data_IF_948723186231
#
_entry.id   IF_948723186231
#
_cell.length_a   1.000
_cell.length_b   1.000
_cell.length_c   1.000
_cell.angle_alpha   90.00
_cell.angle_beta   90.00
_cell.angle_gamma   90.00
#
_symmetry.space_group_name_H-M   'P 1'
#
loop_
_entity.id
_entity.type
_entity.pdbx_description
1 polymer ?
#
# COMPACT_ATOMS: atom_id res chain seq x y z
N UNK A 1 33.54 -23.17 -32.15
CA UNK A 1 32.41 -22.24 -32.60
C UNK A 1 30.98 -21.69 -31.99
N UNK A 2 30.46 -22.99 -31.39
CA UNK A 2 29.17 -22.98 -30.58
C UNK A 2 29.86 -22.98 -29.27
N UNK A 3 31.27 -23.07 -28.57
CA UNK A 3 30.75 -22.68 -27.39
C UNK A 3 31.15 -21.72 -27.25
N UNK A 4 31.24 -20.51 -27.91
CA UNK A 4 31.59 -18.82 -27.55
C UNK A 4 30.64 -18.30 -28.07
N UNK A 5 29.24 -18.97 -28.62
CA UNK A 5 27.68 -18.12 -28.86
C UNK A 5 27.38 -18.70 -28.07
N UNK A 6 27.33 -19.31 -27.02
CA UNK A 6 26.45 -20.05 -25.97
C UNK A 6 27.15 -19.34 -24.81
N UNK A 7 28.42 -18.49 -24.38
CA UNK A 7 28.90 -17.87 -23.54
C UNK A 7 28.41 -16.54 -23.92
N UNK A 8 28.36 -15.64 -24.93
CA UNK A 8 27.79 -14.30 -25.24
C UNK A 8 26.38 -14.11 -25.02
N UNK A 9 25.35 -15.87 -25.24
CA UNK A 9 24.33 -15.30 -24.82
C UNK A 9 23.63 -15.48 -23.39
N UNK A 10 24.52 -16.17 -23.01
CA UNK A 10 24.63 -16.50 -21.60
C UNK A 10 25.02 -14.80 -20.74
N UNK A 11 25.63 -14.00 -21.38
CA UNK A 11 26.73 -12.64 -20.63
C UNK A 11 25.39 -11.57 -21.14
N UNK A 12 24.35 -11.43 -22.26
CA UNK A 12 23.38 -10.77 -22.73
C UNK A 12 22.40 -11.07 -21.97
N UNK A 13 22.21 -12.34 -21.04
CA UNK A 13 21.00 -12.76 -20.75
C UNK A 13 21.13 -12.27 -19.26
N UNK A 14 22.74 -12.34 -18.81
CA UNK A 14 23.05 -11.69 -17.26
C UNK A 14 22.71 -10.04 -17.32
N UNK A 15 23.16 -9.46 -18.34
CA UNK A 15 22.87 -8.31 -18.29
C UNK A 15 21.39 -7.39 -18.51
N UNK A 16 20.64 -8.32 -18.96
CA UNK A 16 19.33 -7.89 -19.67
C UNK A 16 18.17 -8.11 -17.66
N UNK A 17 18.50 -9.19 -17.40
CA UNK A 17 18.33 -9.28 -15.86
C UNK A 17 18.73 -8.46 -14.95
N UNK A 18 20.17 -8.06 -14.96
CA UNK A 18 20.88 -6.96 -14.28
C UNK A 18 20.44 -5.71 -14.04
N UNK A 19 19.63 -5.29 -15.95
CA UNK A 19 18.81 -4.31 -16.43
C UNK A 19 17.63 -4.26 -15.79
N UNK A 20 16.62 -5.44 -15.88
CA UNK A 20 15.17 -5.48 -15.69
C UNK A 20 15.54 -5.15 -13.74
N UNK A 21 16.63 -5.87 -13.17
CA UNK A 21 16.98 -6.00 -11.46
C UNK A 21 17.04 -4.32 -11.05
N UNK A 22 17.49 -3.78 -11.67
CA UNK A 22 18.21 -2.30 -11.73
C UNK A 22 16.95 -1.08 -11.68
N UNK A 23 16.30 -1.52 -13.27
CA UNK A 23 14.93 -0.80 -13.35
C UNK A 23 13.72 -1.37 -12.23
N UNK A 24 13.70 -2.77 -11.86
CA UNK A 24 13.23 -3.04 -10.35
C UNK A 24 13.90 -2.26 -9.24
N UNK A 25 14.81 -2.13 -9.37
CA UNK A 25 15.09 -1.23 -7.47
C UNK A 25 14.64 0.09 -7.61
N UNK A 26 14.64 0.86 -8.97
CA UNK A 26 14.42 2.16 -8.35
C UNK A 26 12.73 2.85 -8.49
N UNK A 27 12.20 1.79 -8.11
CA UNK A 27 10.94 1.68 -7.67
C UNK A 27 10.87 1.30 -5.62
N UNK A 28 10.26 2.66 -5.71
CA UNK A 28 10.10 2.49 -3.99
C UNK A 28 8.32 2.42 -3.33
N UNK A 29 8.50 0.79 -2.85
CA UNK A 29 6.85 0.13 -2.50
C UNK A 29 6.51 0.91 -1.27
N UNK A 30 5.50 0.93 -0.62
CA UNK A 30 4.92 1.34 0.32
C UNK A 30 3.73 0.76 0.78
N UNK A 31 3.85 0.08 1.58
CA UNK A 31 1.88 -0.33 2.44
C UNK A 31 1.50 1.64 2.67
N UNK A 32 0.34 1.64 2.64
CA UNK A 32 -0.19 2.71 2.66
C UNK A 32 -1.90 2.43 3.32
N UNK A 33 -2.30 3.50 4.16
CA UNK A 33 -3.28 3.34 4.90
C UNK A 33 -3.49 4.12 5.68
N UNK A 34 -5.16 4.93 6.32
CA UNK A 34 -5.53 6.19 6.70
C UNK A 34 -6.67 5.72 7.66
N UNK A 35 -7.18 6.77 8.61
CA UNK A 35 -7.74 6.81 9.58
C UNK A 35 -8.53 7.98 9.32
N UNK A 36 -9.69 7.79 9.75
CA UNK A 36 -10.62 9.28 9.55
C UNK A 36 -11.80 8.99 10.66
N UNK A 37 -12.41 10.17 10.51
CA UNK A 37 -13.47 10.31 11.60
C UNK A 37 -14.94 9.87 11.15
N UNK A 38 -15.09 9.14 9.92
CA UNK A 38 -16.38 8.94 9.31
C UNK A 38 -15.96 8.93 7.60
N UNK A 39 -16.37 8.94 7.07
CA UNK A 39 -17.00 7.93 5.49
C UNK A 39 -17.11 8.83 4.27
N UNK A 40 -17.21 10.24 4.72
CA UNK A 40 -17.77 11.35 3.96
C UNK A 40 -16.00 12.29 3.92
N UNK A 41 -15.09 12.22 2.63
CA UNK A 41 -14.42 12.87 2.43
C UNK A 41 -14.72 14.24 2.41
N UNK A 42 -15.98 15.10 2.30
CA UNK A 42 -16.16 16.37 2.52
C UNK A 42 -16.41 17.07 3.99
N UNK A 43 -16.51 16.05 4.66
CA UNK A 43 -16.97 16.26 6.29
C UNK A 43 -16.27 15.91 6.91
N UNK A 44 -15.58 14.75 7.04
CA UNK A 44 -15.18 13.83 7.98
C UNK A 44 -13.20 14.13 7.88
N UNK A 45 -12.11 14.15 8.63
CA UNK A 45 -11.14 14.20 8.50
C UNK A 45 -10.15 13.21 8.70
N UNK A 46 -9.07 13.56 7.77
CA UNK A 46 -8.28 12.45 7.93
C UNK A 46 -7.45 12.69 9.66
N UNK A 47 -7.06 11.52 10.58
CA UNK A 47 -6.67 11.48 11.96
C UNK A 47 -5.44 10.91 11.69
N UNK A 48 -4.99 9.76 10.77
CA UNK A 48 -3.66 9.50 10.63
C UNK A 48 -3.70 9.42 8.88
N UNK A 49 -2.12 9.00 8.71
CA UNK A 49 -1.68 8.23 7.45
C UNK A 49 -0.92 7.74 7.90
N UNK A 50 -0.96 6.29 7.80
CA UNK A 50 0.08 5.08 7.98
C UNK A 50 0.86 4.77 6.62
N UNK A 51 2.31 4.27 7.11
CA UNK A 51 2.82 4.02 5.80
C UNK A 51 4.10 3.37 5.99
N UNK A 52 4.91 2.12 5.04
CA UNK A 52 5.79 1.32 5.84
C UNK A 52 6.90 1.14 4.23
N UNK A 53 7.94 1.43 4.07
CA UNK A 53 9.01 0.71 2.86
C UNK A 53 8.62 -0.70 3.13
N UNK A 54 8.12 -1.46 1.44
CA UNK A 54 8.32 -2.76 2.17
C UNK A 54 9.39 -3.32 0.26
N UNK A 55 10.13 -4.21 1.14
CA UNK A 55 10.92 -4.89 0.16
C UNK A 55 10.49 -5.38 -1.03
N UNK A 56 10.94 -5.24 -2.24
CA UNK A 56 10.82 -5.56 -3.46
C UNK A 56 10.79 -6.65 -3.74
N UNK A 57 11.61 -7.72 -3.53
CA UNK A 57 11.53 -8.95 -3.79
C UNK A 57 10.75 -9.76 -2.70
N UNK A 58 10.80 -9.89 -1.46
CA UNK A 58 9.74 -10.93 -0.56
C UNK A 58 8.27 -9.75 -0.32
N UNK A 59 8.37 -8.45 -0.08
CA UNK A 59 7.20 -7.85 -0.01
C UNK A 59 7.19 -7.49 1.82
N UNK A 60 7.96 -7.91 2.13
CA UNK A 60 8.23 -8.16 3.89
C UNK A 60 8.61 -6.33 4.01
N UNK A 61 8.05 -6.13 5.42
CA UNK A 61 8.09 -4.45 5.80
C UNK A 61 9.88 -4.08 6.03
N UNK A 62 10.29 -3.07 5.87
CA UNK A 62 11.69 -2.60 5.66
C UNK A 62 11.64 -1.27 6.25
N UNK A 63 12.35 -1.18 7.99
CA UNK A 63 12.31 -0.45 8.93
C UNK A 63 10.99 -0.04 9.84
N UNK A 64 10.75 0.69 9.80
CA UNK A 64 9.66 0.93 11.04
C UNK A 64 8.84 1.87 10.34
N UNK A 65 7.19 1.02 11.04
CA UNK A 65 5.92 1.80 10.89
C UNK A 65 5.91 3.18 10.94
N UNK A 66 5.70 3.97 9.71
CA UNK A 66 5.08 5.52 10.31
C UNK A 66 4.33 5.97 10.54
N UNK A 67 3.62 6.61 11.50
CA UNK A 67 2.12 7.29 11.25
C UNK A 67 2.37 8.59 11.51
N UNK A 68 1.56 9.55 10.65
CA UNK A 68 1.76 11.32 10.81
C UNK A 68 0.25 11.00 11.70
N UNK A 69 0.55 11.77 12.66
CA UNK A 69 -0.99 11.95 13.54
C UNK A 69 -1.17 13.11 13.41
N UNK A 70 -2.72 13.49 13.01
CA UNK A 70 -3.29 14.73 13.74
C UNK A 70 -3.33 15.54 14.67
N UNK A 71 -3.93 14.47 15.62
CA UNK A 71 -3.54 15.19 17.35
C UNK A 71 -1.96 15.82 17.41
N UNK A 72 -0.90 15.24 16.97
CA UNK A 72 0.21 15.51 17.80
C UNK A 72 0.53 16.99 16.67
N UNK A 73 -0.05 17.38 15.92
CA UNK A 73 -0.58 18.70 15.15
C UNK A 73 -1.77 18.89 14.02
N UNK A 74 -1.78 18.73 13.05
CA UNK A 74 -2.93 19.18 12.49
C UNK A 74 -3.18 17.79 11.08
N UNK A 75 -4.22 18.13 10.29
CA UNK A 75 -4.69 17.33 9.60
C UNK A 75 -3.91 18.11 8.25
N UNK A 76 -3.94 19.79 8.04
CA UNK A 76 -2.88 19.74 7.05
C UNK A 76 -1.73 19.82 7.21
N UNK A 77 -0.95 19.71 8.31
CA UNK A 77 0.48 19.24 8.37
C UNK A 77 0.65 17.76 8.24
N UNK A 78 0.15 16.79 8.51
CA UNK A 78 0.23 15.26 8.66
C UNK A 78 -0.50 15.18 6.66
N UNK A 79 -0.64 16.17 5.39
CA UNK A 79 -0.80 16.03 4.66
C UNK A 79 0.08 16.53 3.64
N UNK A 80 0.75 17.69 4.55
CA UNK A 80 1.92 18.46 3.86
C UNK A 80 3.24 17.49 3.85
N UNK A 81 3.50 16.75 4.81
CA UNK A 81 4.08 16.15 5.49
C UNK A 81 4.09 14.56 4.47
N UNK A 82 2.86 14.09 3.98
CA UNK A 82 2.80 13.43 3.36
C UNK A 82 2.70 13.30 2.10
N UNK A 83 2.93 14.61 1.30
CA UNK A 83 3.06 15.38 -0.13
C UNK A 83 4.62 15.73 -0.11
N UNK A 84 5.06 15.83 0.85
CA UNK A 84 6.76 15.67 0.71
C UNK A 84 7.31 14.30 0.30
N UNK A 85 6.82 12.96 1.66
CA UNK A 85 7.08 12.15 1.06
C UNK A 85 6.66 11.25 0.16
N UNK A 86 5.56 11.52 -0.64
CA UNK A 86 5.40 11.06 -1.89
C UNK A 86 6.25 11.36 -3.01
N UNK A 87 7.04 12.53 -2.85
CA UNK A 87 8.12 12.50 -3.48
C UNK A 87 7.89 13.26 -4.77
N UNK A 88 8.77 13.41 -5.79
CA UNK A 88 7.99 14.56 -7.16
C UNK A 88 7.91 12.91 -8.63
N UNK A 89 8.85 11.91 -8.74
CA UNK A 89 8.63 10.69 -9.14
C UNK A 89 7.29 10.08 -8.86
N UNK A 90 6.67 9.52 -10.06
CA UNK A 90 5.68 8.58 -9.49
C UNK A 90 6.40 7.34 -9.19
N UNK A 91 7.23 7.02 -9.35
CA UNK A 91 7.78 5.96 -8.91
C UNK A 91 8.85 5.80 -6.99
N UNK A 92 8.66 7.62 -6.92
CA UNK A 92 8.96 7.70 -5.19
C UNK A 92 8.55 7.03 -4.45
N UNK A 93 6.87 6.59 -4.67
CA UNK A 93 5.85 5.83 -3.65
C UNK A 93 5.07 5.36 -4.78
N UNK A 94 5.18 3.90 -4.49
CA UNK A 94 3.81 3.27 -5.09
C UNK A 94 3.36 2.65 -3.93
N UNK A 95 2.00 3.30 -4.07
CA UNK A 95 1.53 2.41 -3.01
C UNK A 95 0.51 1.21 -3.03
N UNK A 96 1.08 0.39 -1.86
CA UNK A 96 0.47 -0.67 -1.72
C UNK A 96 -0.92 -0.69 -0.49
N UNK A 97 -1.84 -1.11 -0.97
CA UNK A 97 -2.93 -1.35 0.43
C UNK A 97 -4.20 -2.02 -0.24
N UNK A 98 -5.40 -1.70 0.57
CA UNK A 98 -6.47 -2.37 0.57
C UNK A 98 -7.46 -1.43 0.41
N UNK A 99 -8.23 -1.57 -1.12
CA UNK A 99 -9.38 -0.70 -1.25
C UNK A 99 -8.87 0.81 -1.33
N UNK A 100 -7.57 1.24 -1.64
CA UNK A 100 -7.35 2.40 -2.25
C UNK A 100 -8.21 3.28 -2.73
N UNK A 101 -9.06 3.35 -3.54
CA UNK A 101 -10.22 4.32 -3.49
C UNK A 101 -10.68 4.91 -2.66
N UNK A 102 -10.79 4.64 -1.38
CA UNK A 102 -10.96 5.46 -0.15
C UNK A 102 -10.14 6.62 -0.15
N UNK A 103 -8.53 5.84 0.00
CA UNK A 103 -7.71 6.59 0.35
C UNK A 103 -7.58 7.82 -0.49
N UNK A 104 -7.50 7.34 -1.76
CA UNK A 104 -7.46 8.74 -2.65
C UNK A 104 -8.30 9.81 -3.07
N UNK A 105 -9.83 9.05 -2.68
CA UNK A 105 -10.58 10.22 -1.93
C UNK A 105 -10.56 10.99 -1.10
N UNK A 106 -9.99 10.38 0.40
CA UNK A 106 -9.78 10.88 0.87
C UNK A 106 -8.90 12.19 1.08
N UNK A 107 -7.57 11.72 0.38
CA UNK A 107 -6.12 12.29 0.66
C UNK A 107 -6.53 13.64 -0.80
N UNK A 108 -7.07 13.30 -1.87
CA UNK A 108 -8.02 14.22 -2.76
C UNK A 108 -8.46 15.62 -1.98
N UNK A 109 -9.83 15.31 -1.61
CA UNK A 109 -10.74 16.43 -0.93
C UNK A 109 -9.84 16.72 -0.21
N UNK A 110 -9.52 16.17 1.13
CA UNK A 110 -8.97 16.61 2.22
C UNK A 110 -8.35 17.80 2.19
N UNK A 111 -6.93 17.64 1.29
CA UNK A 111 -5.88 18.08 0.51
C UNK A 111 -6.10 19.79 -0.18
N UNK A 112 -7.12 19.60 -0.95
CA UNK A 112 -8.05 20.39 -1.16
C UNK A 112 -8.84 21.01 -0.37
N UNK A 113 -9.47 20.63 0.78
CA UNK A 113 -9.79 21.07 1.73
C UNK A 113 -9.06 21.98 2.96
N UNK A 114 -7.90 21.63 3.42
CA UNK A 114 -6.46 22.22 3.72
C UNK A 114 -5.59 23.16 3.10
N UNK A 115 -6.35 23.26 2.11
CA UNK A 115 -5.60 24.80 0.96
C UNK A 115 -3.91 23.93 0.40
N UNK A 116 -3.69 22.79 0.32
CA UNK A 116 -2.52 22.44 0.12
C UNK A 116 -2.28 23.15 -2.03
N UNK A 117 -1.22 23.01 -2.10
CA UNK A 117 -1.12 24.20 -3.31
C UNK A 117 -1.37 23.06 -4.94
N UNK A 118 -1.16 21.57 -4.51
CA UNK A 118 -0.95 20.58 -5.08
C UNK A 118 -2.45 19.43 -4.80
N UNK A 119 -3.01 19.07 -5.05
CA UNK A 119 -4.13 17.93 -4.69
C UNK A 119 -3.25 16.85 -4.70
N UNK A 120 -3.36 15.91 -3.22
CA UNK A 120 -2.81 14.72 -3.06
C UNK A 120 -4.04 13.33 -3.90
N UNK A 121 -3.19 12.75 -4.96
CA UNK A 121 -4.07 11.72 -6.36
C UNK A 121 -3.25 10.64 -5.89
N UNK A 122 -3.36 9.76 -5.65
CA UNK A 122 -3.11 8.51 -5.20
C UNK A 122 -2.70 7.47 -6.64
N UNK A 123 -3.88 7.64 -7.29
CA UNK A 123 -4.18 7.08 -8.87
C UNK A 123 -3.67 8.06 -9.92
N UNK A 124 -3.28 9.10 -9.72
CA UNK A 124 -1.93 9.54 -10.47
C UNK A 124 -0.89 9.05 -10.85
N UNK A 125 -0.25 7.79 -10.23
CA UNK A 125 0.57 7.37 -9.88
C UNK A 125 -0.10 5.45 -9.79
N UNK A 126 1.49 4.65 -9.95
CA UNK A 126 1.52 3.54 -10.14
C UNK A 126 1.11 2.75 -8.14
N UNK A 127 -0.29 2.06 -8.45
CA UNK A 127 -0.96 1.39 -7.52
C UNK A 127 -0.77 -0.34 -6.79
N UNK A 128 -0.99 -0.67 -5.94
CA UNK A 128 -2.00 -2.28 -5.69
C UNK A 128 -2.31 -2.42 -4.70
N UNK A 129 -3.35 -2.19 -5.46
CA UNK A 129 -4.88 -2.86 -4.63
C UNK A 129 -5.49 -3.84 -4.66
N UNK A 130 -5.20 -4.56 -3.09
CA UNK A 130 -5.09 -6.00 -2.38
C UNK A 130 -6.61 -6.23 -2.49
N UNK A 131 -7.42 -5.35 -2.32
CA UNK A 131 -8.89 -5.29 -2.29
C UNK A 131 -9.47 -6.44 -3.83
N UNK A 132 -8.98 -6.08 -4.89
CA UNK A 132 -9.29 -7.14 -6.35
C UNK A 132 -8.94 -8.39 -6.16
N UNK A 133 -7.64 -8.15 -5.87
CA UNK A 133 -7.07 -9.56 -5.29
C UNK A 133 -7.93 -10.42 -4.25
N UNK A 134 -8.75 -9.84 -2.77
CA UNK A 134 -9.36 -10.70 -2.11
C UNK A 134 -11.14 -10.72 -3.05
N UNK A 135 -11.28 -10.06 -3.38
CA UNK A 135 -12.06 -9.93 -4.38
C UNK A 135 -12.28 -11.63 -5.14
N UNK A 136 -11.31 -11.53 -5.86
CA UNK A 136 -11.14 -12.94 -6.85
C UNK A 136 -10.88 -14.25 -5.92
N UNK A 137 -9.83 -13.76 -4.40
CA UNK A 137 -10.31 -15.17 -3.44
C UNK A 137 -11.23 -15.40 -3.36
N UNK A 138 -12.42 -14.65 -2.58
CA UNK A 138 -13.36 -14.72 -2.46
C UNK A 138 -14.44 -15.53 -3.24
N UNK A 139 -14.02 -15.56 -4.99
CA UNK A 139 -14.95 -16.30 -5.90
C UNK A 139 -15.12 -15.48 -6.74
N UNK A 140 -14.62 -14.23 -6.34
CA UNK A 140 -15.70 -12.84 -7.07
C UNK A 140 -16.38 -12.21 -6.35
N UNK A 141 -16.85 -12.49 -5.20
CA UNK A 141 -17.53 -11.83 -4.21
C UNK A 141 -17.44 -10.47 -3.46
N UNK A 142 -17.86 -9.48 -3.77
CA UNK A 142 -17.16 -8.39 -2.97
C UNK A 142 -18.06 -8.40 -1.61
N UNK A 143 -19.31 -9.15 -1.14
CA UNK A 143 -19.63 -9.17 0.17
C UNK A 143 -18.83 -10.27 0.90
N UNK A 144 -18.22 -9.84 1.81
CA UNK A 144 -17.07 -11.54 3.00
C UNK A 144 -15.45 -10.96 2.03
N UNK A 145 -15.42 -9.93 1.27
CA UNK A 145 -13.86 -9.59 0.82
C UNK A 145 -12.99 -8.31 1.91
N UNK A 146 -13.66 -7.94 2.83
CA UNK A 146 -13.01 -7.08 3.66
C UNK A 146 -11.69 -7.74 3.98
N UNK A 147 -10.82 -6.95 4.41
CA UNK A 147 -9.31 -7.32 5.42
C UNK A 147 -9.86 -7.86 6.37
N UNK A 148 -10.66 -7.50 7.17
CA UNK A 148 -11.50 -8.31 8.74
C UNK A 148 -11.45 -9.52 8.06
N UNK A 149 -12.23 -9.88 7.10
CA UNK A 149 -12.99 -11.79 6.36
C UNK A 149 -12.19 -12.31 6.04
N UNK A 150 -10.89 -11.84 4.95
CA UNK A 150 -9.76 -12.55 5.30
C UNK A 150 -8.78 -12.89 5.49
N UNK A 151 -7.94 -11.87 6.81
CA UNK A 151 -7.33 -12.20 7.42
C UNK A 151 -7.54 -12.25 9.23
N UNK A 152 -6.68 -12.55 9.84
CA UNK A 152 -6.67 -12.06 11.32
C UNK A 152 -7.51 -10.63 12.25
N UNK A 153 -7.33 -10.14 11.39
CA UNK A 153 -7.87 -8.67 11.75
C UNK A 153 -9.01 -8.73 12.44
N UNK A 154 -9.13 -8.38 13.62
CA UNK A 154 -10.18 -8.63 14.77
C UNK A 154 -11.36 -7.45 15.30
N UNK A 155 -10.78 -6.59 14.34
CA UNK A 155 -11.83 -5.14 15.22
C UNK A 155 -12.08 -4.55 13.57
N UNK A 156 -13.28 -3.65 13.80
CA UNK A 156 -13.64 -3.27 12.93
C UNK A 156 -13.47 -1.27 13.20
N UNK A 157 -13.49 -0.79 11.74
CA UNK A 157 -13.21 0.42 12.03
C UNK A 157 -13.80 1.44 12.97
N UNK A 158 -14.84 1.01 13.46
CA UNK A 158 -15.53 1.73 14.73
C UNK A 158 -15.28 2.07 16.04
N UNK A 159 -14.68 1.06 16.24
CA UNK A 159 -13.19 1.05 16.92
C UNK A 159 -12.24 1.93 17.07
N UNK A 160 -11.68 1.98 16.35
CA UNK A 160 -10.71 3.05 16.14
C UNK A 160 -11.32 4.16 16.33
N UNK A 161 -12.33 4.75 15.86
CA UNK A 161 -13.10 6.38 15.94
C UNK A 161 -13.73 6.61 17.75
N UNK A 162 -14.14 5.18 18.03
CA UNK A 162 -14.50 5.99 19.70
C UNK A 162 -13.26 5.79 20.45
N UNK A 163 -11.65 5.08 20.03
CA UNK A 163 -10.99 5.45 20.49
C UNK A 163 -10.48 7.14 20.72
N UNK A 164 -10.11 7.94 19.25
CA UNK A 164 -10.11 8.90 19.19
C UNK A 164 -10.76 9.91 19.80
N UNK A 165 -12.15 9.61 19.55
CA UNK A 165 -13.24 10.84 20.29
C UNK A 165 -12.69 10.70 21.78
N UNK A 166 -12.50 9.40 22.37
CA UNK A 166 -12.18 9.49 23.80
C UNK A 166 -10.77 9.81 24.14
N UNK A 167 -10.43 10.75 23.22
CA UNK A 167 -8.66 10.48 22.83
C UNK A 167 -7.73 9.73 23.62
N UNK A 168 -8.13 8.53 23.47
CA UNK A 168 -6.98 7.30 23.65
C UNK A 168 -6.33 6.76 22.68
N UNK A 169 -5.59 8.05 21.99
CA UNK A 169 -4.74 8.06 21.35
C UNK A 169 -3.78 6.39 20.95
N UNK A 170 -3.07 6.07 22.31
CA UNK A 170 -2.20 5.25 22.28
C UNK A 170 -3.38 3.69 22.06
N UNK A 171 -4.43 3.66 22.38
CA UNK A 171 -5.39 2.65 21.39
C UNK A 171 -5.33 2.76 19.76
N UNK A 172 -5.65 3.75 19.84
CA UNK A 172 -5.56 4.34 18.20
C UNK A 172 -4.38 3.91 17.62
N UNK A 173 -3.18 4.44 18.27
CA UNK A 173 -1.61 3.74 17.60
C UNK A 173 -1.81 2.06 17.49
N UNK A 174 -2.02 1.44 18.38
CA UNK A 174 -1.90 -0.14 18.94
C UNK A 174 -2.76 -0.30 17.80
N UNK A 175 -4.06 0.04 17.75
CA UNK A 175 -5.09 -0.53 16.02
C UNK A 175 -4.53 -0.59 15.06
N UNK A 176 -4.22 0.59 15.03
CA UNK A 176 -3.02 0.97 13.36
C UNK A 176 -1.99 -0.28 13.14
N UNK A 177 -1.45 -0.78 14.65
CA UNK A 177 -0.49 -1.81 14.14
C UNK A 177 -0.72 -2.91 13.87
N UNK A 178 -1.91 -3.24 14.79
CA UNK A 178 -2.58 -4.41 14.44
C UNK A 178 -2.70 -4.43 12.90
N UNK A 179 -4.01 -3.64 12.03
CA UNK A 179 -4.31 -3.70 11.21
C UNK A 179 -2.82 -3.51 10.12
N UNK A 180 -1.68 -3.04 9.99
CA UNK A 180 -0.90 -2.90 9.67
C UNK A 180 -0.36 -4.19 9.63
N UNK A 181 0.13 -4.87 10.56
CA UNK A 181 0.61 -6.48 10.84
C UNK A 181 -0.19 -7.17 9.68
N UNK A 182 -1.53 -7.28 10.44
CA UNK A 182 -2.32 -8.25 9.01
C UNK A 182 -2.45 -7.88 7.40
N UNK A 183 -2.38 -6.62 7.33
CA UNK A 183 -2.02 -6.52 5.54
C UNK A 183 -0.62 -6.85 5.72
N UNK A 184 0.38 -6.31 6.04
CA UNK A 184 1.44 -7.10 5.61
C UNK A 184 2.03 -8.58 5.65
N UNK A 185 1.42 -9.07 6.60
CA UNK A 185 1.71 -10.80 6.78
C UNK A 185 0.53 -11.20 5.35
N UNK A 186 -0.44 -10.58 4.92
CA UNK A 186 -1.09 -11.20 3.61
C UNK A 186 -0.42 -10.91 2.28
N UNK A 187 0.22 -9.49 2.23
CA UNK A 187 0.82 -8.76 1.32
C UNK A 187 2.32 -10.19 0.90
N UNK A 188 2.69 -10.08 1.99
CA UNK A 188 4.25 -10.83 2.07
C UNK A 188 4.27 -12.45 1.35
N UNK A 189 2.86 -12.71 2.29
CA UNK A 189 2.25 -14.18 1.42
C UNK A 189 1.68 -14.16 0.24
N UNK A 190 1.26 -13.04 -0.22
CA UNK A 190 0.96 -13.12 -1.78
C UNK A 190 2.24 -13.33 -2.75
N UNK A 191 2.68 -11.82 -2.34
CA UNK A 191 4.22 -11.90 -3.32
C UNK A 191 4.76 -12.53 -3.29
N UNK A 192 4.78 -13.84 -2.57
CA UNK A 192 5.52 -15.26 -3.16
C UNK A 192 5.00 -16.40 -3.57
N UNK A 193 3.45 -15.90 -3.70
CA UNK A 193 3.05 -17.19 -3.94
C UNK A 193 2.11 -16.66 -5.50
N UNK A 194 1.84 -15.67 -5.80
CA UNK A 194 1.07 -14.75 -6.83
C UNK A 194 1.60 -15.38 -8.82
N UNK A 195 3.23 -15.12 -8.58
CA UNK A 195 4.19 -15.76 -9.54
C UNK A 195 3.80 -16.80 -9.59
N UNK A 196 3.57 -17.70 -8.93
CA UNK A 196 3.40 -19.07 -9.35
C UNK A 196 1.94 -19.68 -10.25
N UNK A 197 0.71 -18.73 -10.16
CA UNK A 197 -0.01 -18.40 -10.79
C UNK A 197 -0.07 -18.36 -12.06
N UNK A 198 1.05 -17.25 -12.16
CA UNK A 198 1.35 -16.90 -14.45
C UNK A 198 1.93 -18.46 -14.25
N UNK A 199 3.13 -19.11 -13.91
CA UNK A 199 3.77 -20.21 -14.18
C UNK A 199 2.42 -21.37 -14.56
N UNK A 200 1.70 -21.04 -13.73
CA UNK A 200 0.81 -22.73 -14.06
C UNK A 200 -0.14 -22.08 -15.32
N UNK A 201 -0.57 -20.54 -15.34
CA UNK A 201 -1.60 -20.16 -15.94
C UNK A 201 -0.99 -20.42 -17.42
N UNK A 202 0.58 -20.33 -17.78
CA UNK A 202 0.82 -20.92 -19.05
C UNK A 202 1.36 -22.17 -19.50
N UNK A 203 1.62 -22.74 -18.00
CA UNK A 203 1.55 -24.36 -18.59
C UNK A 203 0.58 -24.77 -18.95
N UNK A 204 -1.27 -24.41 -18.57
CA UNK A 204 -2.16 -24.97 -18.84
C UNK A 204 -2.65 -24.17 -20.20
N UNK A 205 -2.21 -23.24 -20.84
CA UNK A 205 -2.55 -22.19 -21.55
C UNK A 205 -2.28 -22.20 -23.11
N UNK A 206 -0.49 -21.98 -22.60
CA UNK A 206 0.53 -21.97 -23.55
C UNK A 206 1.08 -22.89 -24.27
#
# INVERSE_FOLDING_TARGET
MALKKTTEALLELKEIMWGIKAARTNMANYYLDIETQGLDPEADQIITIQFQKLDWDTGEPVGDLTILKAWDSSEKEILEKFQIILGESQWDFVAHGYCLGFEDKFLRERSIACGLEKPIRLFDRPTVDLHSVGILMNGGSFKGSGLDKITGKKNNGLACLTFYNLKKYDKVTNYIKQETEEYLEFYSWLRQRMPKLMTEFHADCL
#
